data_IF_572201120038
#
_entry.id   IF_572201120038
#
_cell.length_a   1.000
_cell.length_b   1.000
_cell.length_c   1.000
_cell.angle_alpha   90.00
_cell.angle_beta   90.00
_cell.angle_gamma   90.00
#
_symmetry.space_group_name_H-M   'P 1'
#
loop_
_entity.id
_entity.type
_entity.pdbx_description
1 polymer ?
#
# COMPACT_ATOMS: atom_id res chain seq x y z
N UNK A 1 -24.80 12.42 -6.03
CA UNK A 1 -24.48 11.65 -4.57
C UNK A 1 -24.32 11.72 -3.40
N UNK A 2 -24.47 11.19 -2.37
CA UNK A 2 -24.04 11.21 -1.09
C UNK A 2 -22.75 11.06 -0.97
N UNK A 3 -22.06 11.28 0.13
CA UNK A 3 -20.95 11.88 0.50
C UNK A 3 -20.58 10.26 0.61
N UNK A 4 -21.14 9.75 1.67
CA UNK A 4 -20.93 8.00 1.95
C UNK A 4 -20.87 7.03 0.72
N UNK A 5 -21.74 7.10 -0.75
CA UNK A 5 -21.24 6.85 -1.97
C UNK A 5 -20.57 7.30 -2.90
N UNK A 6 -19.89 8.35 -2.68
CA UNK A 6 -18.96 9.11 -2.85
C UNK A 6 -17.35 8.43 -2.42
N UNK A 7 -17.50 8.33 -1.16
CA UNK A 7 -16.39 7.61 -0.42
C UNK A 7 -16.30 6.38 -0.72
N UNK A 8 -17.87 5.33 -1.20
CA UNK A 8 -17.64 4.01 -1.34
C UNK A 8 -16.93 3.28 -2.87
N UNK A 9 -17.33 4.70 -3.88
CA UNK A 9 -16.61 4.98 -5.33
C UNK A 9 -15.28 4.61 -5.06
N UNK A 10 -14.86 6.09 -4.35
CA UNK A 10 -13.31 5.88 -4.07
C UNK A 10 -12.57 4.80 -3.85
N UNK A 11 -13.30 3.79 -2.56
CA UNK A 11 -12.38 2.90 -2.08
C UNK A 11 -13.05 1.80 -3.17
N UNK A 12 -13.68 1.75 -3.84
CA UNK A 12 -13.84 0.90 -5.11
C UNK A 12 -12.98 1.21 -6.04
N UNK A 13 -12.33 2.45 -6.31
CA UNK A 13 -11.19 2.99 -7.25
C UNK A 13 -10.02 2.36 -6.87
N UNK A 14 -9.52 2.39 -5.66
CA UNK A 14 -8.44 1.86 -4.50
C UNK A 14 -8.62 0.36 -5.22
N UNK A 15 -9.36 -0.74 -4.48
CA UNK A 15 -9.10 -1.36 -4.89
C UNK A 15 -8.78 -1.71 -6.48
N UNK A 16 -9.78 -1.40 -7.51
CA UNK A 16 -9.75 -1.65 -8.36
C UNK A 16 -8.50 -1.74 -8.89
N UNK A 17 -7.66 -0.07 -8.64
CA UNK A 17 -6.04 0.02 -8.95
C UNK A 17 -5.08 -0.90 -8.46
N UNK A 18 -5.60 -1.71 -7.20
CA UNK A 18 -4.77 -2.85 -6.55
C UNK A 18 -4.96 -4.51 -7.53
N UNK A 19 -5.83 -4.47 -7.82
CA UNK A 19 -5.93 -5.42 -9.17
C UNK A 19 -5.02 -5.24 -9.87
N UNK A 20 -5.00 -3.91 -10.95
CA UNK A 20 -4.28 -3.50 -11.76
C UNK A 20 -2.76 -3.47 -11.78
N UNK A 21 -2.75 -3.26 -10.38
CA UNK A 21 -1.54 -3.15 -9.75
C UNK A 21 -0.27 -4.30 -9.82
N UNK A 22 -1.53 -5.37 -9.10
CA UNK A 22 -0.86 -7.02 -9.28
C UNK A 22 -0.68 -7.76 -10.85
N UNK A 23 -1.58 -7.11 -11.46
CA UNK A 23 -1.36 -7.38 -13.16
C UNK A 23 -0.29 -6.92 -13.46
N UNK A 24 0.13 -5.95 -13.28
CA UNK A 24 1.19 -5.36 -13.44
C UNK A 24 2.58 -6.26 -13.33
N UNK A 25 2.47 -6.05 -11.81
CA UNK A 25 3.33 -6.67 -10.75
C UNK A 25 3.71 -8.27 -11.54
N UNK A 26 3.12 -8.86 -11.99
CA UNK A 26 2.78 -10.07 -12.14
C UNK A 26 3.81 -9.99 -13.75
N UNK A 27 3.27 -9.38 -14.44
CA UNK A 27 4.46 -9.23 -16.03
C UNK A 27 6.18 -8.94 -16.04
N UNK A 28 6.13 -7.83 -15.02
CA UNK A 28 7.13 -7.72 -14.54
C UNK A 28 8.16 -8.13 -13.78
N UNK A 29 7.46 -9.74 -13.31
CA UNK A 29 8.02 -10.03 -12.06
C UNK A 29 9.48 -11.10 -12.66
N UNK A 30 9.26 -11.63 -14.05
CA UNK A 30 10.42 -12.03 -14.45
C UNK A 30 11.30 -11.31 -14.31
N UNK A 31 11.57 -9.93 -15.06
CA UNK A 31 12.33 -9.18 -15.08
C UNK A 31 13.17 -8.52 -14.36
N UNK A 32 12.15 -8.00 -12.94
CA UNK A 32 12.84 -7.34 -12.38
C UNK A 32 12.90 -7.78 -10.79
N UNK A 33 13.82 -7.64 -9.90
CA UNK A 33 13.96 -8.65 -8.88
C UNK A 33 12.86 -8.13 -7.58
N UNK A 34 12.46 -8.93 -7.00
CA UNK A 34 11.44 -8.62 -5.36
C UNK A 34 12.02 -7.32 -4.63
N UNK A 35 13.47 -7.29 -4.26
CA UNK A 35 14.01 -6.06 -3.82
C UNK A 35 13.61 -4.83 -4.20
N UNK A 36 14.49 -4.83 -5.46
CA UNK A 36 14.41 -3.57 -6.22
C UNK A 36 12.46 -2.94 -6.66
N UNK A 37 11.30 -4.00 -6.87
CA UNK A 37 10.26 -3.82 -6.91
C UNK A 37 9.52 -3.71 -5.47
N UNK A 38 9.74 -3.84 -4.28
CA UNK A 38 9.95 -3.50 -2.67
C UNK A 38 10.27 -1.99 -3.17
N UNK A 39 11.14 -1.81 -3.32
CA UNK A 39 12.24 -0.68 -2.81
C UNK A 39 11.42 0.45 -3.59
N UNK A 40 11.01 0.51 -4.80
CA UNK A 40 10.76 1.69 -5.79
C UNK A 40 8.94 1.95 -4.78
N UNK A 41 8.62 0.71 -5.18
CA UNK A 41 6.88 1.05 -4.60
C UNK A 41 6.99 1.58 -3.21
N UNK A 42 7.88 1.24 -2.07
CA UNK A 42 8.02 1.82 -1.35
C UNK A 42 8.35 3.33 -1.02
N UNK A 43 9.33 3.42 -1.89
CA UNK A 43 9.39 5.35 -1.83
C UNK A 43 8.62 6.02 -2.74
N UNK A 44 7.88 5.35 -3.93
CA UNK A 44 6.67 5.65 -4.39
C UNK A 44 5.69 6.25 -3.23
N UNK A 45 5.23 5.37 -2.70
CA UNK A 45 4.16 5.21 -1.62
C UNK A 45 4.38 6.37 -1.16
N UNK A 46 5.46 6.38 0.05
CA UNK A 46 6.29 7.61 0.73
C UNK A 46 5.87 8.99 -0.16
N UNK A 47 6.59 9.13 -1.22
CA UNK A 47 6.66 10.48 -1.23
C UNK A 47 4.96 10.92 -1.79
N UNK A 48 4.00 9.72 -2.10
CA UNK A 48 2.07 10.02 -2.46
C UNK A 48 1.70 10.22 -0.85
N UNK A 49 1.48 9.65 0.00
CA UNK A 49 1.53 9.91 1.21
C UNK A 49 1.59 11.45 1.59
N UNK A 50 3.33 11.50 1.80
CA UNK A 50 3.70 13.00 2.14
C UNK A 50 2.73 13.90 1.44
N UNK A 51 3.00 13.47 0.10
CA UNK A 51 1.93 14.91 -0.94
C UNK A 51 0.68 14.90 -0.49
N UNK A 52 -0.01 13.67 -0.52
CA UNK A 52 -1.43 13.60 -0.10
C UNK A 52 -1.62 14.75 1.36
N UNK A 53 -1.24 14.56 2.59
CA UNK A 53 -0.76 15.09 3.81
C UNK A 53 -1.23 16.57 3.68
N UNK A 54 0.16 17.31 2.38
CA UNK A 54 -0.14 18.40 2.49
C UNK A 54 -1.00 19.32 1.25
N UNK A 55 -1.93 18.27 0.79
CA UNK A 55 -2.44 18.56 -0.63
C UNK A 55 -3.91 18.64 -0.07
N UNK A 56 -4.45 19.00 1.62
CA UNK A 56 -5.61 18.74 1.73
C UNK A 56 -7.07 19.79 1.16
N UNK A 57 -6.33 20.82 0.64
CA UNK A 57 -7.63 21.92 0.08
C UNK A 57 -7.62 21.85 -1.24
N UNK A 58 -7.10 21.41 -2.03
CA UNK A 58 -7.44 20.92 -3.42
C UNK A 58 -8.28 20.02 -3.88
N UNK A 59 -9.67 20.60 -4.76
CA UNK A 59 -10.23 19.85 -5.03
C UNK A 59 -10.00 19.17 -6.38
N UNK A 60 -9.70 17.77 -7.07
CA UNK A 60 -9.98 17.19 -8.27
C UNK A 60 -10.87 16.01 -8.75
N UNK A 61 -11.41 16.64 -10.05
CA UNK A 61 -12.30 15.60 -10.76
C UNK A 61 -11.32 13.98 -10.97
N UNK A 62 -11.91 13.18 -10.63
CA UNK A 62 -11.37 11.72 -10.36
C UNK A 62 -12.35 10.66 -11.13
N UNK A 63 -11.81 9.55 -12.08
CA UNK A 63 -12.52 8.51 -12.43
C UNK A 63 -13.17 8.10 -11.39
N UNK A 64 -13.58 7.18 -10.98
CA UNK A 64 -14.53 6.23 -9.65
C UNK A 64 -15.13 5.37 -10.41
N UNK A 65 -14.67 4.32 -10.02
CA UNK A 65 -15.75 3.11 -10.08
C UNK A 65 -16.45 2.14 -9.76
N UNK A 66 -17.95 2.59 -10.82
CA UNK A 66 -19.56 2.84 -9.75
C UNK A 66 -19.95 1.22 -9.47
N UNK A 67 -19.17 -0.06 -10.03
CA UNK A 67 -19.25 -1.23 -9.87
C UNK A 67 -19.92 -1.93 -11.34
N UNK A 68 -20.85 -1.13 -12.28
CA UNK A 68 -20.80 -1.24 -13.36
C UNK A 68 -20.28 -0.36 -14.42
N UNK A 69 -19.39 0.70 -14.12
CA UNK A 69 -18.83 1.38 -14.98
C UNK A 69 -17.71 2.25 -14.47
N UNK A 70 -17.14 3.13 -14.56
CA UNK A 70 -16.34 4.30 -14.95
C UNK A 70 -17.12 6.37 -14.47
N UNK A 71 -17.47 6.53 -13.48
CA UNK A 71 -18.08 8.06 -13.41
C UNK A 71 -16.97 8.93 -13.08
N UNK A 72 -17.38 10.29 -12.91
CA UNK A 72 -16.61 10.99 -12.42
C UNK A 72 -16.97 11.95 -10.93
N UNK A 73 -16.25 11.72 -10.00
CA UNK A 73 -16.46 12.42 -8.74
C UNK A 73 -15.59 13.31 -8.45
N UNK A 74 -15.65 14.66 -7.60
CA UNK A 74 -15.24 15.37 -7.49
C UNK A 74 -14.83 14.90 -5.93
N UNK A 75 -13.70 15.13 -5.66
CA UNK A 75 -12.47 14.28 -4.28
C UNK A 75 -11.24 15.33 -4.12
N UNK A 76 -11.53 15.65 -3.20
CA UNK A 76 -10.14 16.09 -2.58
C UNK A 76 -8.72 15.41 -3.09
N UNK A 77 -7.91 16.16 -3.51
CA UNK A 77 -6.55 15.66 -4.23
C UNK A 77 -5.82 14.58 -2.82
N UNK A 78 -5.91 14.98 -1.91
CA UNK A 78 -5.33 13.81 -0.91
C UNK A 78 -6.23 12.74 -1.33
N UNK A 79 -7.78 12.34 -1.51
CA UNK A 79 -7.68 10.98 -2.41
C UNK A 79 -7.68 10.52 -3.46
N UNK A 80 -7.06 11.46 -4.26
CA UNK A 80 -6.75 10.78 -5.38
C UNK A 80 -5.24 10.02 -5.25
N UNK A 81 -4.45 11.16 -4.30
CA UNK A 81 -3.00 10.84 -4.45
C UNK A 81 -2.88 9.18 -3.28
N UNK A 82 -4.17 9.41 -2.52
CA UNK A 82 -4.37 7.86 -1.87
C UNK A 82 -4.47 6.78 -2.47
N UNK A 83 -5.70 6.92 -3.53
CA UNK A 83 -5.61 5.67 -4.08
C UNK A 83 -5.21 5.62 -5.42
N UNK A 84 -4.30 6.55 -5.63
CA UNK A 84 -2.90 5.84 -6.65
C UNK A 84 -1.59 5.05 -5.95
N UNK A 85 -1.99 5.19 -4.46
CA UNK A 85 -0.74 3.94 -3.50
C UNK A 85 -1.85 2.50 -3.91
N UNK A 86 -2.95 2.54 -3.85
CA UNK A 86 -3.61 1.26 -4.62
C UNK A 86 -2.64 0.48 -5.49
N UNK A 87 -2.09 1.20 -6.39
CA UNK A 87 -1.13 0.43 -7.56
C UNK A 87 0.45 0.16 -6.87
N UNK A 88 1.06 0.81 -5.52
CA UNK A 88 2.20 0.44 -4.92
C UNK A 88 2.26 -0.49 -4.32
N UNK A 89 0.84 -0.62 -3.31
CA UNK A 89 0.61 -1.83 -2.15
C UNK A 89 -0.09 -2.72 -2.70
N UNK A 90 -0.30 -2.83 -4.05
CA UNK A 90 -0.27 -4.40 -4.24
C UNK A 90 0.81 -4.93 -5.15
N UNK A 91 1.38 -4.76 -5.09
CA UNK A 91 2.58 -5.16 -5.54
C UNK A 91 3.77 -5.56 -4.07
N UNK A 92 3.59 -4.70 -3.17
CA UNK A 92 4.12 -4.89 -1.98
C UNK A 92 3.86 -6.51 -1.51
N UNK A 93 2.69 -6.72 -1.21
CA UNK A 93 2.61 -8.06 -0.56
C UNK A 93 3.41 -9.23 -1.39
N UNK A 94 3.17 -9.15 -2.03
CA UNK A 94 3.93 -10.06 -2.73
C UNK A 94 5.33 -10.54 -3.03
N UNK A 95 6.05 -9.48 -3.09
CA UNK A 95 7.47 -8.81 -3.02
C UNK A 95 8.14 -9.14 -1.80
N UNK A 96 7.10 -8.81 -0.60
CA UNK A 96 7.45 -9.15 0.64
C UNK A 96 7.65 -10.51 0.84
N UNK A 97 6.80 -11.25 0.17
CA UNK A 97 6.67 -12.50 1.26
C UNK A 97 7.66 -13.04 0.16
N UNK A 98 7.51 -13.19 -1.34
CA UNK A 98 8.97 -13.61 -1.76
C UNK A 98 10.28 -13.77 -1.27
N UNK A 99 10.18 -12.25 -0.74
CA UNK A 99 11.48 -11.96 -0.19
C UNK A 99 11.86 -12.76 1.31
N UNK A 100 10.98 -13.03 2.08
CA UNK A 100 10.53 -13.55 3.38
C UNK A 100 10.81 -15.03 3.52
N UNK A 101 10.73 -15.67 2.31
CA UNK A 101 10.70 -16.77 2.38
C UNK A 101 12.22 -17.56 0.97
N UNK A 102 12.93 -16.15 0.36
CA UNK A 102 14.06 -16.70 -0.37
C UNK A 102 14.85 -17.37 0.89
N UNK A 103 15.52 -18.24 0.00
CA UNK A 103 16.68 -19.08 0.41
C UNK A 103 16.33 -19.74 1.72
N UNK A 104 15.47 -20.08 1.99
CA UNK A 104 14.64 -20.84 3.63
C UNK A 104 14.68 -22.24 2.86
N UNK A 105 14.61 -23.30 1.72
CA UNK A 105 14.62 -23.73 1.25
C UNK A 105 13.43 -24.96 1.99
N UNK A 106 13.25 -26.36 2.73
CA UNK A 106 12.86 -26.70 3.71
C UNK A 106 11.97 -26.31 4.50
N UNK A 107 12.52 -24.76 4.71
CA UNK A 107 11.89 -24.33 6.39
C UNK A 107 10.99 -23.46 5.53
N UNK A 108 10.41 -22.90 4.20
CA UNK A 108 9.77 -22.00 3.49
C UNK A 108 8.34 -22.55 3.94
N UNK A 109 7.63 -23.50 4.42
CA UNK A 109 6.60 -24.09 4.69
C UNK A 109 6.13 -23.29 6.33
N UNK A 110 7.08 -23.36 6.89
CA UNK A 110 6.51 -22.78 8.39
C UNK A 110 7.51 -21.00 8.21
N UNK A 111 8.01 -20.75 7.56
CA UNK A 111 8.26 -19.15 7.06
C UNK A 111 7.16 -18.59 6.61
N UNK A 112 6.03 -19.51 5.79
CA UNK A 112 4.91 -19.11 5.08
C UNK A 112 4.22 -18.65 5.97
N UNK A 113 3.80 -20.07 7.14
CA UNK A 113 2.99 -19.93 7.99
C UNK A 113 3.16 -19.02 9.22
N UNK A 114 4.59 -18.06 9.45
CA UNK A 114 5.27 -17.45 10.46
C UNK A 114 4.22 -15.69 9.52
N UNK A 115 4.78 -15.69 8.65
CA UNK A 115 4.36 -14.47 7.55
C UNK A 115 2.66 -14.24 7.42
N UNK A 116 1.86 -15.62 7.12
CA UNK A 116 0.68 -15.29 7.50
C UNK A 116 0.04 -14.92 8.92
N UNK A 117 0.66 -15.35 9.85
CA UNK A 117 0.59 -15.00 11.52
C UNK A 117 0.89 -13.30 11.61
N UNK A 118 1.57 -13.32 11.09
CA UNK A 118 2.12 -11.60 11.10
C UNK A 118 1.68 -10.61 10.29
N UNK A 119 0.31 -11.24 9.68
CA UNK A 119 -1.32 -10.45 8.95
C UNK A 119 -1.65 -9.73 10.19
N UNK A 120 -2.18 -10.27 11.28
CA UNK A 120 -2.90 -9.68 12.22
C UNK A 120 -2.25 -7.92 12.30
N UNK A 121 -1.06 -8.20 12.04
CA UNK A 121 -0.79 -6.44 12.37
C UNK A 121 -1.41 -5.16 11.14
N UNK A 122 -2.08 -6.04 10.16
CA UNK A 122 -3.48 -5.50 9.42
C UNK A 122 -4.99 -5.04 10.51
N UNK A 123 -4.34 -5.75 11.31
CA UNK A 123 -5.97 -5.39 12.70
C UNK A 123 -5.25 -4.83 13.16
N UNK A 124 -4.07 -4.55 13.77
CA UNK A 124 -3.78 -3.55 14.77
C UNK A 124 -3.38 -2.23 14.52
N UNK A 125 -2.74 -2.17 13.36
CA UNK A 125 -2.10 -1.05 12.81
C UNK A 125 -3.17 0.34 12.65
N UNK A 126 -3.89 -0.33 12.22
CA UNK A 126 -5.85 0.59 11.58
C UNK A 126 -5.80 1.12 13.17
N UNK A 127 -6.19 0.40 14.03
CA UNK A 127 -6.41 0.69 15.58
C UNK A 127 -5.75 2.00 15.88
N UNK A 128 -4.73 2.22 15.91
CA UNK A 128 -3.52 2.86 16.53
C UNK A 128 -3.42 4.37 15.61
N UNK A 129 -3.58 4.05 14.05
CA UNK A 129 -3.88 4.98 13.17
C UNK A 129 -4.96 5.73 13.77
N UNK A 130 -6.24 4.94 13.48
CA UNK A 130 -7.13 5.43 14.58
C UNK A 130 -7.58 6.49 15.65
N UNK A 131 -6.99 6.14 16.56
CA UNK A 131 -6.30 6.55 18.02
C UNK A 131 -5.88 7.36 17.89
N UNK A 132 -4.69 7.86 16.58
CA UNK A 132 -4.09 9.06 16.77
C UNK A 132 -4.95 10.14 15.75
N UNK A 133 -5.66 9.40 14.94
CA UNK A 133 -6.36 10.54 14.15
C UNK A 133 -7.72 11.01 15.44
N UNK A 134 -8.01 10.50 16.39
CA UNK A 134 -8.89 11.06 17.10
C UNK A 134 -8.28 11.81 18.44
N UNK A 135 -7.27 11.55 18.53
CA UNK A 135 -6.17 12.30 19.53
C UNK A 135 -5.68 13.61 19.15
N UNK A 136 -5.33 13.64 17.59
CA UNK A 136 -5.04 14.43 17.12
C UNK A 136 -5.28 14.97 16.02
N UNK A 137 -5.30 14.66 15.06
CA UNK A 137 -6.30 15.01 13.39
C UNK A 137 -6.21 13.71 12.28
N UNK A 138 -6.22 13.67 11.49
CA UNK A 138 -6.40 12.63 10.20
C UNK A 138 -5.26 12.63 9.78
N UNK A 139 -4.73 14.25 9.39
CA UNK A 139 -3.38 14.26 9.06
C UNK A 139 -2.29 13.65 9.69
N UNK A 140 -2.34 13.75 11.08
CA UNK A 140 -1.41 13.22 12.12
C UNK A 140 -1.04 11.74 11.73
N UNK A 141 -2.10 11.42 11.59
CA UNK A 141 -2.60 9.65 11.75
C UNK A 141 -1.65 8.88 10.81
N UNK A 142 -1.71 9.64 9.26
CA UNK A 142 -0.54 8.78 8.03
C UNK A 142 0.85 8.87 8.27
N UNK A 143 1.01 9.60 9.59
CA UNK A 143 2.96 9.66 9.76
C UNK A 143 2.63 7.99 10.59
N UNK A 144 1.75 7.20 10.70
CA UNK A 144 2.18 5.86 11.17
C UNK A 144 2.41 4.77 9.81
N UNK A 145 1.69 5.75 8.70
CA UNK A 145 1.83 4.41 7.65
C UNK A 145 2.99 4.86 7.08
N UNK A 146 3.40 6.28 7.15
CA UNK A 146 4.54 6.45 6.67
C UNK A 146 6.10 5.71 7.57
N UNK A 147 6.28 5.83 8.69
CA UNK A 147 6.54 5.02 9.26
C UNK A 147 6.82 3.61 9.09
N UNK A 148 5.70 2.97 8.44
CA UNK A 148 5.65 1.49 8.39
C UNK A 148 5.77 1.50 6.67
N UNK A 149 6.08 2.10 5.57
CA UNK A 149 6.40 2.26 4.11
C UNK A 149 7.93 2.46 4.48
N UNK A 150 8.55 3.30 5.68
CA UNK A 150 10.11 3.84 5.74
C UNK A 150 10.76 2.33 6.23
N UNK A 151 10.01 1.20 7.30
CA UNK A 151 10.66 0.19 7.57
C UNK A 151 10.46 -0.58 6.52
N UNK A 152 9.37 -0.72 5.94
CA UNK A 152 9.42 -1.58 4.93
C UNK A 152 10.52 -1.54 3.33
N UNK A 153 11.10 -0.10 3.44
CA UNK A 153 11.98 0.36 2.78
C UNK A 153 13.00 -0.07 3.05
N UNK A 154 13.39 0.23 4.43
CA UNK A 154 14.46 -0.20 4.89
C UNK A 154 15.21 -1.53 5.29
N UNK A 155 13.62 -2.46 5.17
CA UNK A 155 13.94 -3.63 4.73
C UNK A 155 14.31 -4.38 3.58
N UNK A 156 13.92 -3.68 2.45
CA UNK A 156 13.93 -3.99 0.91
C UNK A 156 15.46 -3.54 0.60
N UNK A 157 15.98 -2.63 1.23
CA UNK A 157 17.48 -2.57 1.10
C UNK A 157 18.56 -2.88 1.77
N UNK A 158 18.24 -3.27 2.74
CA UNK A 158 19.42 -3.91 4.14
C UNK A 158 18.92 -5.08 4.60
N UNK A 159 17.81 -5.19 4.81
CA UNK A 159 17.18 -6.33 6.01
C UNK A 159 16.90 -7.76 4.80
N UNK A 160 16.49 -7.68 3.80
CA UNK A 160 16.19 -9.00 2.91
C UNK A 160 18.00 -9.36 2.14
N UNK A 161 18.78 -9.55 2.63
CA UNK A 161 19.92 -10.01 2.50
C UNK A 161 19.93 -11.33 3.06
N UNK A 162 20.40 -11.98 2.06
CA UNK A 162 20.32 -13.09 2.52
C UNK A 162 21.67 -13.61 2.61
N UNK A 163 22.57 -13.68 4.15
CA UNK A 163 23.52 -14.61 4.35
C UNK A 163 23.54 -15.36 3.80
N UNK A 164 24.51 -16.17 2.68
CA UNK A 164 24.69 -16.93 2.90
C UNK A 164 25.65 -17.72 4.04
N UNK A 165 25.29 -18.35 4.38
CA UNK A 165 26.05 -19.67 5.57
C UNK A 165 26.88 -20.72 5.09
#
# INVERSE_FOLDING_TARGET
ANAATTAGFVAGTYWFLMLCGRFISSLISGKVSSKTQLAVTCAVAIVLVISAMFTTNVQASMPVFTGSGFGMAQVPLTAVLLVCCGLCTSVMWGTIFNLSVEGLGKHSALASGLFMTMVVGGGVLPLVQNAIADAVSYMASYWVIVAALAYMLWFALFGSKVKNA
#
